data_IF_445205767783
#
_entry.id   IF_445205767783
#
_cell.length_a   1.000
_cell.length_b   1.000
_cell.length_c   1.000
_cell.angle_alpha   90.00
_cell.angle_beta   90.00
_cell.angle_gamma   90.00
#
_symmetry.space_group_name_H-M   'P 1'
#
loop_
_entity.id
_entity.type
_entity.pdbx_description
1 polymer ?
#
# COMPACT_ATOMS: atom_id res chain seq x y z
N UNK A 1 10.30 6.65 -1.62
CA UNK A 1 9.38 6.64 -2.11
C UNK A 1 9.88 5.83 -3.76
N UNK A 2 9.16 5.59 -4.83
CA UNK A 2 9.42 4.73 -6.03
C UNK A 2 8.98 5.93 -6.80
N UNK A 3 9.93 5.48 -8.11
CA UNK A 3 9.98 6.63 -9.19
C UNK A 3 8.54 6.91 -9.60
N UNK A 4 7.41 6.40 -9.25
CA UNK A 4 6.32 6.84 -10.33
C UNK A 4 6.23 8.39 -10.94
N UNK A 5 5.78 8.76 -12.07
CA UNK A 5 6.00 9.87 -12.48
C UNK A 5 4.83 10.70 -12.02
N UNK A 6 4.14 10.44 -10.91
CA UNK A 6 3.29 11.36 -9.77
C UNK A 6 4.56 12.08 -9.04
N UNK A 7 5.55 10.87 -8.09
CA UNK A 7 6.56 11.70 -7.35
C UNK A 7 7.78 12.05 -7.94
N UNK A 8 8.03 12.60 -9.43
CA UNK A 8 8.83 13.48 -9.62
C UNK A 8 9.55 14.32 -9.69
N UNK A 9 8.33 15.42 -8.47
CA UNK A 9 8.63 16.61 -7.66
C UNK A 9 8.24 16.22 -6.10
N UNK A 10 8.68 15.09 -5.92
CA UNK A 10 8.35 14.99 -4.12
C UNK A 10 9.19 15.50 -3.61
N UNK A 11 10.11 16.14 -4.06
CA UNK A 11 11.50 17.10 -3.43
C UNK A 11 11.14 18.10 -2.70
N UNK A 12 9.77 18.90 -4.00
CA UNK A 12 9.29 20.31 -3.37
C UNK A 12 8.63 20.47 -2.72
N UNK A 13 8.33 19.53 -1.61
CA UNK A 13 7.17 19.23 -0.69
C UNK A 13 8.25 19.62 0.78
N UNK A 14 9.55 19.36 0.54
CA UNK A 14 10.74 19.61 1.55
C UNK A 14 11.03 21.02 1.68
N UNK A 15 10.41 21.34 0.67
CA UNK A 15 10.33 23.45 1.36
C UNK A 15 9.44 24.30 2.36
N UNK A 16 8.42 22.96 2.69
CA UNK A 16 7.38 23.52 3.28
C UNK A 16 7.71 23.02 4.71
N UNK A 17 7.31 23.88 5.72
CA UNK A 17 8.27 24.05 7.39
C UNK A 17 7.55 22.88 7.86
N UNK A 18 6.98 22.55 7.44
CA UNK A 18 6.55 20.23 8.15
C UNK A 18 7.54 19.73 7.89
N UNK A 19 8.11 19.61 6.61
CA UNK A 19 9.25 18.67 6.33
C UNK A 19 10.46 19.65 6.17
N UNK A 20 11.16 20.59 6.78
CA UNK A 20 12.17 20.88 6.71
C UNK A 20 13.30 19.97 7.27
N UNK A 21 13.24 19.03 8.26
CA UNK A 21 14.04 17.94 8.84
C UNK A 21 13.94 16.81 8.32
N UNK A 22 12.72 16.44 7.28
CA UNK A 22 13.01 15.44 6.67
C UNK A 22 13.51 15.01 5.19
N UNK A 23 14.19 13.93 4.79
CA UNK A 23 14.62 13.51 3.68
C UNK A 23 13.95 12.76 3.14
N UNK A 24 14.02 12.23 1.55
CA UNK A 24 13.75 12.09 0.81
C UNK A 24 14.46 10.96 0.30
N UNK A 25 14.19 9.33 0.90
CA UNK A 25 14.70 8.28 0.35
C UNK A 25 14.11 7.66 -0.98
N UNK A 26 15.42 7.94 -1.77
CA UNK A 26 14.72 7.69 -3.09
C UNK A 26 15.10 6.38 -3.52
N UNK A 27 14.10 5.24 -3.72
CA UNK A 27 14.55 3.56 -4.87
C UNK A 27 14.72 3.84 -5.98
N UNK A 28 15.70 2.84 -6.36
CA UNK A 28 16.13 2.58 -7.53
C UNK A 28 14.76 2.04 -8.27
N UNK A 29 14.95 1.80 -9.48
CA UNK A 29 13.98 1.87 -10.53
C UNK A 29 13.60 0.49 -10.16
N UNK A 30 11.88 -0.33 -10.35
CA UNK A 30 11.69 -1.95 -10.22
C UNK A 30 12.19 -2.07 -8.70
N UNK A 31 12.31 -1.40 -7.75
CA UNK A 31 12.88 -1.82 -6.84
C UNK A 31 11.31 -2.58 -5.51
N UNK A 32 10.72 -2.69 -5.50
CA UNK A 32 9.41 -3.43 -4.70
C UNK A 32 9.61 -3.57 -3.37
N UNK A 33 11.00 -4.77 -3.52
CA UNK A 33 10.84 -5.01 -2.58
C UNK A 33 11.77 -4.78 -0.70
N UNK A 34 12.64 -3.17 -1.77
CA UNK A 34 12.83 -2.23 -0.54
C UNK A 34 11.57 -0.98 -0.18
N UNK A 35 10.62 -0.89 -0.64
CA UNK A 35 9.30 -0.27 -0.48
C UNK A 35 8.13 -1.02 0.46
N UNK A 36 8.51 -0.50 2.00
CA UNK A 36 7.62 -0.75 3.01
C UNK A 36 6.00 -0.82 2.09
N UNK A 37 5.73 0.27 1.86
CA UNK A 37 4.42 0.28 1.45
C UNK A 37 3.78 -1.16 0.81
N UNK A 38 4.66 -1.76 0.07
CA UNK A 38 4.02 -2.87 -1.11
C UNK A 38 3.81 -4.12 -0.20
N UNK A 39 4.46 -3.99 1.43
CA UNK A 39 4.00 -5.47 2.08
C UNK A 39 2.76 -4.44 3.07
N UNK A 40 2.25 -3.64 3.32
CA UNK A 40 1.04 -2.88 3.67
C UNK A 40 -0.07 -3.46 2.58
N UNK A 41 0.32 -2.94 1.57
CA UNK A 41 -0.80 -3.17 0.65
C UNK A 41 -1.13 -4.68 0.51
N UNK A 42 0.30 -5.66 0.93
CA UNK A 42 -0.22 -7.34 0.44
C UNK A 42 -0.84 -7.39 1.46
N UNK A 43 -1.24 -7.62 2.45
CA UNK A 43 -1.98 -7.34 3.94
C UNK A 43 -3.58 -6.63 3.97
N UNK A 44 -3.56 -5.81 3.17
CA UNK A 44 -5.06 -4.95 2.89
C UNK A 44 -5.87 -5.81 1.67
N UNK A 45 -4.71 -5.78 0.21
CA UNK A 45 -5.26 -7.09 -0.50
C UNK A 45 -5.56 -8.19 -0.04
N UNK A 46 -5.82 -8.80 0.54
CA UNK A 46 -5.55 -10.33 1.16
C UNK A 46 -6.71 -9.82 2.12
N UNK A 47 -7.12 -9.09 2.87
CA UNK A 47 -8.22 -8.96 3.75
C UNK A 47 -9.35 -8.29 2.95
N UNK A 48 -9.05 -7.06 1.67
CA UNK A 48 -9.93 -7.23 0.85
C UNK A 48 -10.49 -8.47 -0.03
N UNK A 49 -9.86 -9.13 -0.23
CA UNK A 49 -10.33 -10.52 -0.96
C UNK A 49 -10.96 -11.25 -0.34
N UNK A 50 -10.33 -11.30 0.64
CA UNK A 50 -11.44 -12.56 2.37
C UNK A 50 -12.70 -11.88 2.24
N UNK A 51 -12.86 -10.49 2.70
CA UNK A 51 -13.90 -10.25 2.63
C UNK A 51 -14.62 -9.95 1.65
N UNK A 52 -14.41 -9.99 0.01
CA UNK A 52 -14.90 -9.80 -1.29
C UNK A 52 -15.80 -11.14 -1.18
N UNK A 53 -14.80 -12.56 -1.11
CA UNK A 53 -15.21 -13.35 -1.30
C UNK A 53 -16.29 -14.22 -0.36
N UNK A 54 -16.64 -13.52 1.03
CA UNK A 54 -17.54 -13.82 2.10
C UNK A 54 -18.59 -13.09 1.47
N UNK A 55 -18.55 -11.53 1.16
CA UNK A 55 -19.89 -10.81 1.26
C UNK A 55 -20.25 -11.02 -0.31
N UNK A 56 -19.52 -11.50 -1.52
CA UNK A 56 -19.84 -11.80 -2.84
C UNK A 56 -21.52 -12.11 -2.99
N UNK A 57 -21.80 -12.88 -2.35
CA UNK A 57 -23.53 -12.90 -2.84
C UNK A 57 -24.00 -12.34 -2.70
N UNK A 58 -24.10 -11.51 -1.40
CA UNK A 58 -24.40 -10.48 -1.09
C UNK A 58 -24.41 -8.97 -1.93
N UNK A 59 -23.13 -9.12 -2.45
CA UNK A 59 -23.04 -7.94 -3.34
C UNK A 59 -24.11 -7.91 -4.81
N UNK A 60 -23.92 -9.43 -4.95
CA UNK A 60 -24.81 -9.92 -6.24
C UNK A 60 -26.21 -9.31 -6.41
N UNK A 61 -26.76 -9.91 -5.15
CA UNK A 61 -28.38 -9.44 -5.30
C UNK A 61 -28.60 -8.09 -4.23
N UNK A 62 -27.90 -7.17 -3.74
CA UNK A 62 -27.87 -6.06 -3.07
C UNK A 62 -28.90 -5.40 -3.92
N UNK A 63 -30.15 -5.05 -3.50
CA UNK A 63 -30.90 -4.27 -3.71
C UNK A 63 -30.41 -2.75 -4.50
N UNK A 64 -30.28 -1.93 -5.23
CA UNK A 64 -29.32 -0.64 -5.47
C UNK A 64 -30.40 0.78 -5.74
N UNK A 65 -31.10 1.31 -4.73
CA UNK A 65 -32.33 2.18 -4.92
C UNK A 65 -31.30 3.11 -5.71
N UNK A 66 -31.90 3.73 -6.68
CA UNK A 66 -31.52 4.57 -7.86
C UNK A 66 -30.07 4.52 -8.09
N UNK A 67 -28.73 3.66 -7.75
CA UNK A 67 -27.55 3.72 -7.77
C UNK A 67 -26.77 2.64 -8.82
N UNK A 68 -26.21 3.16 -9.71
CA UNK A 68 -25.25 2.17 -11.12
C UNK A 68 -24.84 1.14 -10.12
N UNK A 69 -24.55 0.18 -10.86
CA UNK A 69 -23.76 -0.89 -9.97
C UNK A 69 -22.29 -1.14 -9.90
N UNK A 70 -21.68 0.44 -11.10
CA UNK A 70 -20.22 0.84 -10.50
C UNK A 70 -20.51 1.24 -9.59
N UNK A 71 -20.92 1.95 -8.91
CA UNK A 71 -21.03 3.07 -8.09
C UNK A 71 -21.31 2.16 -6.91
N UNK A 72 -21.72 1.33 -7.07
CA UNK A 72 -22.09 0.33 -5.35
C UNK A 72 -21.15 -0.28 -5.63
N UNK A 73 -20.27 -0.92 -6.53
CA UNK A 73 -19.06 -1.90 -6.35
C UNK A 73 -17.79 -1.35 -5.88
N UNK A 74 -18.05 0.13 -6.18
CA UNK A 74 -16.91 1.19 -6.14
C UNK A 74 -17.11 1.51 -4.50
N UNK A 75 -18.32 1.75 -3.91
CA UNK A 75 -18.52 2.14 -2.47
C UNK A 75 -18.43 1.05 -1.80
N UNK A 76 -18.58 -0.52 -2.18
CA UNK A 76 -18.60 -1.68 -1.46
C UNK A 76 -17.06 -1.61 -1.52
N UNK A 77 -16.11 -1.87 -2.34
CA UNK A 77 -14.68 -1.83 -2.08
C UNK A 77 -14.10 -0.93 -1.38
N UNK A 78 -14.43 0.33 -1.51
CA UNK A 78 -14.04 1.34 -0.60
C UNK A 78 -13.92 1.55 0.63
N UNK A 79 -14.94 1.56 1.28
CA UNK A 79 -15.49 0.88 2.46
C UNK A 79 -14.54 -0.52 3.03
N UNK A 80 -14.32 -1.35 2.35
CA UNK A 80 -13.58 -2.96 2.57
C UNK A 80 -12.30 -2.28 2.77
N UNK A 81 -11.69 -1.57 1.84
CA UNK A 81 -10.21 -0.77 2.06
C UNK A 81 -10.20 -0.38 3.84
N UNK A 82 -10.80 0.57 4.07
CA UNK A 82 -11.44 1.66 5.21
C UNK A 82 -11.34 0.54 6.14
N UNK A 83 -12.03 -0.52 6.34
CA UNK A 83 -12.19 -1.97 7.40
C UNK A 83 -10.87 -2.25 7.18
N UNK A 84 -10.47 -2.38 6.10
CA UNK A 84 -9.11 -3.17 6.39
C UNK A 84 -7.74 -2.66 7.14
N UNK A 85 -7.89 -1.19 6.66
CA UNK A 85 -7.07 -0.37 7.25
C UNK A 85 -6.15 -0.44 8.85
N UNK A 86 -7.55 -1.15 9.38
CA UNK A 86 -7.29 -1.61 10.90
C UNK A 86 -6.28 -2.77 11.78
N UNK A 87 -6.34 -3.59 10.39
CA UNK A 87 -5.36 -5.09 10.79
C UNK A 87 -3.85 -4.61 10.27
N UNK A 88 -4.01 -3.36 10.18
CA UNK A 88 -2.11 -2.91 9.78
C UNK A 88 -1.89 -2.08 10.93
N UNK A 89 -1.52 -2.72 11.96
CA UNK A 89 -0.70 -2.71 13.23
C UNK A 89 0.54 -2.75 13.23
N UNK A 90 1.04 -1.69 14.17
CA UNK A 90 2.34 -1.30 14.40
C UNK A 90 3.69 -2.22 14.67
N UNK A 91 3.07 -3.44 15.33
CA UNK A 91 4.05 -4.95 14.92
C UNK A 91 4.23 -5.02 13.78
N UNK A 92 3.61 -4.80 12.91
CA UNK A 92 3.70 -5.27 11.28
C UNK A 92 4.48 -4.63 10.73
N UNK A 93 4.42 -3.11 10.86
CA UNK A 93 4.73 -1.82 10.41
C UNK A 93 6.45 -2.14 10.81
N UNK A 94 7.19 -2.21 12.01
CA UNK A 94 8.34 -2.63 12.47
C UNK A 94 8.73 -4.07 11.92
N UNK A 95 8.08 -5.11 11.69
CA UNK A 95 8.68 -5.99 10.81
C UNK A 95 8.70 -5.91 9.72
N UNK A 96 7.93 -5.21 8.57
CA UNK A 96 8.14 -4.68 7.32
C UNK A 96 9.22 -3.82 7.44
N UNK A 97 9.32 -3.02 8.09
CA UNK A 97 10.86 -1.88 8.27
C UNK A 97 12.09 -2.97 8.63
N UNK A 98 12.13 -3.87 9.49
CA UNK A 98 13.44 -4.61 9.64
C UNK A 98 13.60 -5.50 8.60
N UNK A 99 12.73 -6.08 8.06
CA UNK A 99 12.49 -6.82 6.95
C UNK A 99 13.45 -6.09 5.51
N UNK A 100 13.58 -5.19 5.44
CA UNK A 100 13.67 -4.46 3.91
C UNK A 100 14.99 -3.75 4.82
N UNK A 101 15.21 -3.48 5.86
CA UNK A 101 16.84 -2.97 6.47
C UNK A 101 17.75 -4.06 6.14
N UNK A 102 17.16 -5.55 6.30
CA UNK A 102 18.23 -6.71 6.42
C UNK A 102 18.23 -6.91 4.63
N UNK A 103 17.72 -6.69 3.39
CA UNK A 103 17.38 -6.35 2.54
C UNK A 103 19.06 -5.51 1.74
N UNK A 104 19.14 -4.20 2.53
CA UNK A 104 19.76 -3.45 1.97
C UNK A 104 21.31 -4.28 1.64
N UNK A 105 21.79 -4.83 2.48
CA UNK A 105 23.09 -5.52 2.50
C UNK A 105 22.68 -6.32 1.06
N UNK A 106 21.72 -7.12 0.99
CA UNK A 106 21.79 -8.20 -0.51
C UNK A 106 21.60 -7.24 -1.46
N UNK A 107 21.10 -5.71 -1.81
CA UNK A 107 21.04 -4.84 -2.46
C UNK A 107 22.80 -4.13 -2.98
N UNK A 108 23.29 -4.24 -1.59
CA UNK A 108 24.85 -3.39 -1.64
C UNK A 108 25.95 -4.54 -2.75
N UNK A 109 25.40 -5.34 -2.02
CA UNK A 109 26.24 -6.76 -2.83
C UNK A 109 25.89 -7.00 -4.11
N UNK A 110 24.43 -7.14 -4.27
CA UNK A 110 24.09 -7.07 -6.31
C UNK A 110 23.39 -8.72 -5.92
N UNK A 111 22.91 -9.39 -4.49
CA UNK A 111 22.58 -10.07 -4.69
C UNK A 111 20.95 -9.97 -4.85
N UNK A 112 20.61 -11.06 -6.35
CA UNK A 112 19.27 -10.83 -6.08
C UNK A 112 18.32 -11.19 -4.97
N UNK A 113 17.41 -10.07 -4.51
CA UNK A 113 15.91 -9.92 -3.99
C UNK A 113 14.90 -10.23 -4.23
N UNK A 114 14.67 -11.42 -3.43
CA UNK A 114 13.09 -12.00 -4.17
C UNK A 114 12.05 -10.92 -3.04
N UNK A 115 10.87 -10.91 -3.54
CA UNK A 115 10.18 -9.87 -3.18
C UNK A 115 8.95 -10.66 -2.32
#
# INVERSE_FOLDING_TARGET
>A
IDNAPCHSHIEDILSEQEFLEHYILRLAPYSPMLNPIEKVWSVIKSEVKRQLSIRMPQILVADRENMSIMNFRLQTLERLITESIDYIIIQLCIKYISGIQSKYIDAINKIDMQF
#
